data_IF_486158708450
#
_entry.id   IF_486158708450
#
_cell.length_a   1.000
_cell.length_b   1.000
_cell.length_c   1.000
_cell.angle_alpha   90.00
_cell.angle_beta   90.00
_cell.angle_gamma   90.00
#
_symmetry.space_group_name_H-M   'P 1'
#
loop_
_entity.id
_entity.type
_entity.pdbx_description
1 polymer ?
#
# COMPACT_ATOMS: atom_id res chain seq x y z
N UNK A 1 11.74 -1.09 4.93
CA UNK A 1 11.93 -2.65 3.96
C UNK A 1 11.29 -1.86 2.43
N UNK A 2 11.45 -1.80 1.61
CA UNK A 2 11.20 -1.62 0.23
C UNK A 2 9.93 -2.20 -0.40
N UNK A 3 8.88 -1.90 -0.44
CA UNK A 3 7.69 -2.59 -1.16
C UNK A 3 7.10 -1.73 -1.98
N UNK A 4 6.63 -2.73 -3.87
CA UNK A 4 6.43 -1.94 -4.95
C UNK A 4 4.64 -1.88 -4.97
N UNK A 5 4.47 -0.75 -4.82
CA UNK A 5 2.82 -0.68 -5.22
C UNK A 5 2.39 -0.01 -6.30
N UNK A 6 1.02 0.26 -6.91
CA UNK A 6 1.20 0.67 -8.08
C UNK A 6 -0.23 1.59 -7.60
N UNK A 7 -0.23 2.74 -7.83
CA UNK A 7 -1.13 4.12 -7.49
C UNK A 7 -2.22 4.02 -8.21
N UNK A 8 -3.45 4.67 -7.63
CA UNK A 8 -4.86 5.02 -7.69
C UNK A 8 -4.85 5.08 -9.57
N UNK A 9 -4.03 6.21 -9.82
CA UNK A 9 -3.81 6.76 -11.08
C UNK A 9 -2.95 5.61 -12.23
N UNK A 10 -2.33 4.30 -11.95
CA UNK A 10 -1.65 3.56 -12.87
C UNK A 10 0.09 3.58 -12.83
N UNK A 11 0.32 4.31 -11.90
CA UNK A 11 1.72 5.06 -11.73
C UNK A 11 2.55 3.47 -10.69
N UNK A 12 4.24 3.28 -11.09
CA UNK A 12 4.68 2.21 -10.16
C UNK A 12 5.22 3.12 -9.18
N UNK A 13 4.93 3.00 -7.54
CA UNK A 13 6.10 3.50 -6.63
C UNK A 13 6.83 2.46 -6.03
N UNK A 14 7.89 2.79 -5.36
CA UNK A 14 8.28 1.95 -4.26
C UNK A 14 8.28 2.73 -2.95
N UNK A 15 7.32 2.16 -1.99
CA UNK A 15 7.17 2.80 -0.67
C UNK A 15 8.60 1.86 0.17
N UNK A 16 8.88 3.18 1.01
CA UNK A 16 9.85 2.28 2.00
C UNK A 16 8.33 1.98 3.70
N UNK A 17 8.65 0.88 3.69
CA UNK A 17 7.44 0.13 4.26
C UNK A 17 8.10 0.65 6.20
N UNK A 18 9.21 0.88 6.47
CA UNK A 18 9.25 1.24 7.77
C UNK A 18 9.04 2.79 7.88
N UNK A 19 8.54 3.34 6.88
CA UNK A 19 8.03 5.00 7.12
C UNK A 19 6.57 5.01 7.25
N UNK A 20 5.85 3.60 6.43
CA UNK A 20 4.49 3.70 6.98
C UNK A 20 3.87 3.79 8.23
N UNK A 21 2.89 4.13 8.59
CA UNK A 21 2.32 4.36 9.99
C UNK A 21 0.97 3.75 9.47
N UNK A 22 0.48 3.58 8.88
CA UNK A 22 -1.19 2.27 8.60
C UNK A 22 -1.69 2.62 7.13
N UNK A 23 -2.14 1.57 6.87
CA UNK A 23 -2.79 0.69 5.83
C UNK A 23 -4.33 0.57 5.73
N UNK A 24 -5.26 1.54 5.39
CA UNK A 24 -6.67 1.61 5.16
C UNK A 24 -7.39 0.81 3.85
N UNK A 25 -8.42 0.27 3.39
CA UNK A 25 -9.63 0.33 2.91
C UNK A 25 -10.14 1.53 2.93
N UNK A 26 -10.71 2.04 1.79
CA UNK A 26 -11.51 3.23 1.93
C UNK A 26 -12.31 2.97 0.18
N UNK A 27 -13.26 3.66 0.48
CA UNK A 27 -14.15 3.90 -0.88
C UNK A 27 -14.16 5.60 -0.87
N UNK A 28 -14.49 6.26 -2.36
CA UNK A 28 -14.54 7.43 -2.93
C UNK A 28 -16.51 7.21 -2.42
N UNK A 29 -16.87 8.37 -2.98
CA UNK A 29 -18.27 9.03 -3.22
C UNK A 29 -18.53 8.42 -3.86
N UNK A 30 -18.31 7.55 -5.51
CA UNK A 30 -18.59 6.64 -6.06
C UNK A 30 -18.74 5.44 -5.73
N UNK A 31 -18.08 4.76 -5.02
CA UNK A 31 -18.48 3.60 -4.51
C UNK A 31 -17.25 2.56 -4.50
N UNK A 32 -16.32 3.14 -5.40
CA UNK A 32 -14.83 2.62 -5.53
C UNK A 32 -13.99 2.25 -4.67
N UNK A 33 -13.68 1.21 -4.64
CA UNK A 33 -12.57 0.88 -3.44
C UNK A 33 -11.13 1.32 -3.67
N UNK A 34 -10.42 1.65 -2.76
CA UNK A 34 -9.00 1.71 -2.80
C UNK A 34 -8.28 1.23 -1.37
N UNK A 35 -7.21 1.28 -1.32
CA UNK A 35 -6.40 1.33 -0.70
C UNK A 35 -5.70 2.65 -0.07
N UNK A 36 -5.33 2.97 1.05
CA UNK A 36 -4.45 4.39 1.62
C UNK A 36 -3.36 3.62 2.45
N UNK A 37 -2.18 4.66 1.73
CA UNK A 37 -1.04 4.05 2.52
C UNK A 37 -0.78 5.63 3.13
N UNK A 38 -0.79 5.06 4.24
CA UNK A 38 -0.26 6.49 4.97
C UNK A 38 0.87 6.88 5.51
N UNK A 39 1.53 7.80 5.56
CA UNK A 39 3.70 7.98 6.24
C UNK A 39 2.77 9.49 6.99
N UNK A 40 2.99 9.68 7.69
CA UNK A 40 2.95 11.06 8.42
C UNK A 40 1.99 12.02 7.94
N UNK A 41 2.64 13.08 7.32
CA UNK A 41 1.57 13.74 6.76
C UNK A 41 1.49 13.67 5.36
N UNK A 42 1.66 12.76 4.98
CA UNK A 42 1.29 12.13 3.55
C UNK A 42 0.55 10.51 2.87
N UNK A 43 -0.18 11.11 2.35
CA UNK A 43 -1.16 9.63 1.99
C UNK A 43 -1.34 9.51 0.66
N UNK A 44 -1.11 8.14 0.57
CA UNK A 44 -1.16 7.69 -0.98
C UNK A 44 -2.07 6.73 -1.29
N UNK A 45 -2.63 6.34 -2.43
CA UNK A 45 -4.09 6.07 -2.99
C UNK A 45 -3.56 4.81 -3.77
N UNK A 46 -3.58 3.62 -3.06
CA UNK A 46 -3.09 2.36 -4.06
C UNK A 46 -4.11 1.48 -4.67
N UNK A 47 -4.43 0.35 -5.62
CA UNK A 47 -4.87 -0.10 -6.45
C UNK A 47 -4.83 -1.46 -5.34
N UNK A 48 -3.52 -2.20 -5.04
CA UNK A 48 -3.65 -3.23 -4.49
C UNK A 48 -4.81 -3.32 -3.02
N UNK A 49 -5.43 -4.34 -3.25
CA UNK A 49 -5.91 -4.54 -1.85
C UNK A 49 -5.38 -4.34 -0.44
N UNK A 50 -6.58 -4.29 1.04
CA UNK A 50 -5.57 -4.46 1.70
C UNK A 50 -4.63 -5.75 2.52
N UNK A 51 -5.59 -7.19 2.35
CA UNK A 51 -5.02 -8.34 2.02
C UNK A 51 -3.58 -8.53 1.14
N UNK A 52 -3.62 -8.39 0.13
CA UNK A 52 -2.24 -8.30 -0.85
C UNK A 52 -1.20 -7.66 -0.60
N UNK A 53 -1.20 -6.35 0.05
CA UNK A 53 0.01 -5.97 0.55
C UNK A 53 -0.07 -6.44 1.99
N UNK A 54 -0.62 -6.96 2.55
CA UNK A 54 -0.59 -7.84 3.95
C UNK A 54 0.52 -9.37 3.32
N UNK A 55 -0.13 -10.24 2.02
CA UNK A 55 0.46 -11.12 2.00
C UNK A 55 2.14 -10.74 0.63
N UNK A 56 2.00 -9.88 0.36
CA UNK A 56 3.54 -8.97 0.05
C UNK A 56 4.33 -8.99 0.54
N UNK A 57 3.91 -7.93 2.39
CA UNK A 57 4.85 -8.11 3.29
C UNK A 57 5.57 -9.44 4.02
N UNK A 58 4.66 -10.14 4.02
CA UNK A 58 4.92 -11.80 4.53
C UNK A 58 5.82 -12.31 3.61
N UNK A 59 5.63 -12.39 2.37
CA UNK A 59 6.44 -12.88 1.16
C UNK A 59 8.14 -12.63 1.13
N UNK A 60 7.75 -11.41 1.57
CA UNK A 60 9.16 -10.10 1.05
C UNK A 60 10.05 -10.43 2.83
N UNK A 61 9.03 -10.66 3.95
CA UNK A 61 9.92 -10.83 5.11
C UNK A 61 10.78 -12.53 5.35
N UNK A 62 10.33 -12.95 4.93
CA UNK A 62 10.65 -14.65 4.29
C UNK A 62 11.68 -14.73 3.95
N UNK A 63 12.07 -13.96 2.56
CA UNK A 63 12.87 -13.80 1.21
C UNK A 63 14.31 -13.12 1.91
N UNK A 64 14.34 -12.15 3.19
CA UNK A 64 15.39 -11.86 3.79
C UNK A 64 16.18 -13.32 4.77
N UNK A 65 15.44 -14.18 5.17
CA UNK A 65 15.73 -15.39 6.31
C UNK A 65 16.72 -16.01 5.07
#
# INVERSE_FOLDING_TARGET
MNVKLTTAIGKEILINWNNVDFVRETSNHFGENYTEVDFGDHTIEVKEPLQDIEILLHTLDRAKK
#
